data_IF_685491712402
#
_entry.id   IF_685491712402
#
_cell.length_a   1.000
_cell.length_b   1.000
_cell.length_c   1.000
_cell.angle_alpha   90.00
_cell.angle_beta   90.00
_cell.angle_gamma   90.00
#
_symmetry.space_group_name_H-M   'P 1'
#
loop_
_entity.id
_entity.type
_entity.pdbx_description
1 polymer ?
#
# COMPACT_ATOMS: atom_id res chain seq x y z
N UNK A 1 -16.52 18.36 12.21
CA UNK A 1 -16.01 17.12 12.50
C UNK A 1 -16.12 16.47 12.43
N UNK A 2 -15.61 15.72 11.43
CA UNK A 2 -16.01 14.45 10.19
C UNK A 2 -14.97 13.42 11.30
N UNK A 3 -16.46 12.12 11.60
CA UNK A 3 -16.11 11.33 12.30
C UNK A 3 -14.91 9.86 10.72
N UNK A 4 -14.22 9.90 11.00
CA UNK A 4 -13.72 9.12 10.36
C UNK A 4 -13.86 7.55 10.53
N UNK A 5 -13.98 7.12 9.57
CA UNK A 5 -14.39 5.30 9.82
C UNK A 5 -13.37 4.72 9.88
N UNK A 6 -13.08 3.75 11.16
CA UNK A 6 -11.81 2.79 11.06
C UNK A 6 -12.22 1.64 10.04
N UNK A 7 -11.32 1.72 9.25
CA UNK A 7 -12.13 0.42 8.09
C UNK A 7 -11.24 -1.15 8.99
N UNK A 8 -11.99 -1.54 9.60
CA UNK A 8 -11.50 -2.47 10.35
C UNK A 8 -11.37 -3.60 9.39
N UNK A 9 -11.59 -3.60 8.10
CA UNK A 9 -11.89 -4.38 6.88
C UNK A 9 -10.31 -4.54 6.17
N UNK A 10 -9.80 -3.84 6.42
CA UNK A 10 -8.20 -3.40 6.41
C UNK A 10 -6.88 -4.11 7.60
N UNK A 11 -7.65 -3.78 9.12
CA UNK A 11 -6.98 -4.31 10.46
C UNK A 11 -7.17 -5.72 9.97
N UNK A 12 -8.25 -6.42 9.62
CA UNK A 12 -8.29 -7.67 9.54
C UNK A 12 -7.66 -8.48 8.36
N UNK A 13 -7.75 -7.59 7.13
CA UNK A 13 -7.01 -8.71 6.14
C UNK A 13 -5.51 -8.81 6.77
N UNK A 14 -4.82 -7.89 7.68
CA UNK A 14 -3.24 -8.43 7.18
C UNK A 14 -3.09 -8.71 8.93
N UNK A 15 -3.35 -9.98 9.44
CA UNK A 15 -2.81 -10.02 10.55
C UNK A 15 -1.65 -9.97 11.06
N UNK A 16 -0.97 -9.23 12.67
CA UNK A 16 0.31 -8.42 12.37
C UNK A 16 1.69 -9.46 12.15
N UNK A 17 1.34 -10.79 11.76
CA UNK A 17 2.20 -12.10 11.90
C UNK A 17 2.40 -12.55 10.32
N UNK A 18 1.52 -11.71 9.33
CA UNK A 18 1.63 -11.51 7.87
C UNK A 18 2.46 -10.50 8.02
N UNK A 19 2.77 -9.05 8.58
CA UNK A 19 3.74 -8.05 8.85
C UNK A 19 4.55 -7.81 8.65
N UNK A 20 5.12 -9.01 9.10
CA UNK A 20 6.76 -9.37 9.73
C UNK A 20 7.61 -10.87 9.09
N UNK A 21 6.87 -11.76 8.44
CA UNK A 21 7.58 -12.65 8.18
C UNK A 21 8.95 -13.10 8.26
N UNK A 22 9.79 -12.21 7.38
CA UNK A 22 11.12 -12.57 7.12
C UNK A 22 11.93 -11.51 8.09
N UNK A 23 11.59 -10.23 8.68
CA UNK A 23 12.12 -9.41 9.68
C UNK A 23 12.11 -9.48 10.77
N UNK A 24 11.07 -10.25 11.23
CA UNK A 24 10.46 -10.47 12.79
C UNK A 24 9.37 -11.49 12.78
N UNK A 25 9.93 -12.99 12.35
CA UNK A 25 9.18 -14.23 12.09
C UNK A 25 8.90 -14.30 13.74
N UNK A 26 7.42 -14.74 13.56
CA UNK A 26 6.50 -15.00 15.14
C UNK A 26 6.62 -16.30 15.39
N UNK A 27 7.05 -17.17 14.27
CA UNK A 27 7.75 -18.78 14.75
C UNK A 27 8.97 -18.84 14.48
N UNK A 28 9.97 -19.71 15.03
CA UNK A 28 11.38 -19.77 14.78
C UNK A 28 11.09 -20.69 13.34
N UNK A 29 11.72 -20.32 12.55
CA UNK A 29 12.29 -20.48 10.96
C UNK A 29 13.12 -20.47 10.36
N UNK A 30 13.61 -21.58 9.89
CA UNK A 30 15.17 -22.10 9.10
C UNK A 30 15.25 -20.83 8.19
N UNK A 31 16.48 -20.26 7.97
CA UNK A 31 16.32 -19.70 6.96
C UNK A 31 16.38 -19.94 5.12
N UNK A 32 16.12 -21.16 5.06
CA UNK A 32 15.37 -21.93 3.96
C UNK A 32 14.11 -21.97 3.70
N UNK A 33 13.37 -21.96 5.14
CA UNK A 33 12.11 -21.80 4.84
C UNK A 33 11.54 -20.47 5.04
N UNK A 34 12.28 -19.45 5.26
CA UNK A 34 11.67 -17.78 4.78
C UNK A 34 11.85 -18.06 2.94
N UNK A 35 10.40 -17.13 2.95
CA UNK A 35 10.42 -17.21 1.51
C UNK A 35 10.50 -15.49 0.73
N UNK A 36 12.07 -15.20 1.80
CA UNK A 36 12.56 -14.01 1.41
C UNK A 36 13.76 -13.63 0.58
N UNK A 37 13.98 -12.90 -0.50
CA UNK A 37 15.05 -12.68 -1.17
C UNK A 37 15.51 -11.25 -1.74
N UNK A 38 16.45 -10.79 -1.74
CA UNK A 38 17.31 -9.10 -2.02
C UNK A 38 16.95 -8.80 -3.98
N UNK A 39 16.30 -7.84 -4.31
CA UNK A 39 15.99 -7.98 -5.62
C UNK A 39 16.49 -6.52 -5.37
N UNK A 40 17.82 -6.58 -6.43
CA UNK A 40 18.78 -5.33 -7.26
C UNK A 40 18.12 -4.51 -8.24
N UNK A 41 18.12 -3.26 -8.36
CA UNK A 41 17.62 -2.04 -9.10
C UNK A 41 18.43 -0.91 -9.22
N UNK A 42 19.64 -1.62 -10.04
CA UNK A 42 20.95 -0.69 -9.95
C UNK A 42 21.44 -0.80 -8.92
N UNK A 43 21.27 0.50 -8.11
CA UNK A 43 22.06 0.81 -6.80
C UNK A 43 21.79 0.33 -5.74
N UNK A 44 19.69 0.69 -5.64
CA UNK A 44 19.02 0.14 -4.84
C UNK A 44 18.77 -1.32 -5.02
N UNK A 45 18.63 -1.64 -3.44
CA UNK A 45 18.47 -3.12 -2.75
C UNK A 45 16.77 -2.72 -2.57
N UNK A 46 16.14 -3.92 -2.28
CA UNK A 46 14.69 -4.33 -2.10
C UNK A 46 14.72 -5.45 -1.51
N UNK A 47 14.25 -5.06 -0.21
CA UNK A 47 13.69 -6.53 0.84
C UNK A 47 12.28 -6.99 -0.19
N UNK A 48 12.46 -8.35 -0.51
CA UNK A 48 11.11 -8.87 -0.82
C UNK A 48 10.60 -10.27 0.11
N UNK A 49 9.72 -10.20 0.23
CA UNK A 49 9.03 -11.30 1.07
C UNK A 49 7.62 -12.10 0.35
N UNK A 50 7.69 -13.42 -0.18
CA UNK A 50 6.75 -14.02 -0.90
C UNK A 50 5.82 -14.74 -0.07
N UNK A 51 4.54 -13.72 0.44
CA UNK A 51 3.85 -14.20 1.48
C UNK A 51 2.75 -15.49 0.71
N UNK A 52 2.78 -15.44 -0.73
CA UNK A 52 1.90 -16.34 -1.60
C UNK A 52 2.77 -16.80 -3.06
N UNK A 53 2.58 -18.06 -3.39
CA UNK A 53 2.62 -18.56 -4.84
C UNK A 53 1.55 -18.49 -5.79
N UNK A 54 0.48 -19.08 -5.09
CA UNK A 54 -0.69 -19.41 -6.42
C UNK A 54 -1.76 -18.87 -5.33
N UNK A 55 -2.53 -17.62 -5.49
CA UNK A 55 -1.87 -16.35 -6.67
C UNK A 55 -0.61 -15.85 -5.63
N UNK A 56 0.37 -15.42 -6.78
CA UNK A 56 1.38 -14.46 -6.12
C UNK A 56 0.95 -13.59 -5.21
N UNK A 57 1.60 -13.28 -3.94
CA UNK A 57 1.11 -12.14 -3.53
C UNK A 57 2.68 -12.32 -2.80
N UNK A 58 3.16 -10.76 -3.12
CA UNK A 58 4.79 -10.35 -2.94
C UNK A 58 4.20 -9.03 -1.80
N UNK A 59 5.31 -8.76 -1.05
CA UNK A 59 5.46 -7.67 -0.37
C UNK A 59 6.53 -7.00 -0.28
N UNK A 60 6.87 -5.61 0.02
CA UNK A 60 8.17 -4.78 -0.12
C UNK A 60 8.31 -4.41 0.90
N UNK A 61 9.07 -4.47 2.00
CA UNK A 61 8.94 -3.89 3.29
C UNK A 61 9.74 -2.84 3.20
N UNK A 62 9.84 -1.71 3.49
CA UNK A 62 10.44 -0.15 3.79
C UNK A 62 10.59 0.31 2.18
N UNK A 63 9.76 -0.14 0.70
CA UNK A 63 9.39 0.04 -0.08
C UNK A 63 9.86 2.04 -0.14
N UNK A 64 8.92 2.63 0.31
CA UNK A 64 9.25 3.95 0.91
C UNK A 64 9.58 4.33 1.72
N UNK A 65 10.46 5.57 0.82
CA UNK A 65 11.71 6.43 1.97
C UNK A 65 10.49 7.47 2.71
N UNK A 66 11.42 7.68 4.50
CA UNK A 66 10.36 7.95 5.33
C UNK A 66 10.00 9.73 4.49
N UNK A 67 11.28 9.99 4.06
CA UNK A 67 11.30 11.39 3.44
C UNK A 67 10.09 11.56 2.48
N UNK A 68 9.82 10.49 1.87
CA UNK A 68 9.30 10.74 0.56
C UNK A 68 7.27 10.30 1.51
N UNK A 69 7.36 9.55 2.31
CA UNK A 69 6.45 9.39 3.25
C UNK A 69 5.78 10.38 3.60
N UNK A 70 6.19 11.56 4.21
CA UNK A 70 5.93 12.72 5.28
C UNK A 70 6.00 14.40 4.03
N UNK A 71 6.60 13.21 2.61
CA UNK A 71 5.89 14.77 1.47
C UNK A 71 4.82 14.33 0.93
N UNK A 72 4.22 12.92 1.01
CA UNK A 72 2.84 13.09 0.42
C UNK A 72 1.67 12.75 1.79
N UNK A 73 2.39 13.24 2.93
CA UNK A 73 1.38 13.00 3.89
C UNK A 73 0.87 14.74 4.28
N UNK A 74 2.29 15.68 3.94
CA UNK A 74 1.71 16.91 3.90
C UNK A 74 1.04 17.30 3.04
N UNK A 75 1.12 17.05 1.41
CA UNK A 75 0.66 17.06 0.57
C UNK A 75 -1.08 16.83 0.92
N UNK A 76 -1.26 15.85 1.42
CA UNK A 76 -2.90 15.34 1.73
C UNK A 76 -3.61 15.85 2.97
N UNK A 77 -2.45 16.63 4.14
CA UNK A 77 -2.59 17.74 5.12
C UNK A 77 -3.34 18.70 4.71
N UNK A 78 -2.54 19.50 3.41
CA UNK A 78 -2.64 21.10 2.90
C UNK A 78 -3.65 20.76 1.18
N UNK A 79 -4.33 19.95 1.26
CA UNK A 79 -5.18 19.44 0.32
C UNK A 79 -6.99 19.76 0.24
N UNK A 80 -7.04 20.98 0.03
CA UNK A 80 -8.29 20.88 0.39
C UNK A 80 -9.54 20.41 -0.76
N UNK A 81 -8.85 19.21 -1.58
CA UNK A 81 -9.55 17.85 -2.50
C UNK A 81 -9.75 16.67 -2.09
N UNK A 82 -9.66 16.50 -0.79
CA UNK A 82 -10.10 15.21 0.02
C UNK A 82 -11.38 14.85 -0.53
N UNK A 83 -11.43 13.88 -1.36
CA UNK A 83 -12.78 13.59 -1.83
C UNK A 83 -13.71 12.50 -1.32
N UNK A 84 -14.79 12.28 -0.51
CA UNK A 84 -15.11 11.16 0.07
C UNK A 84 -15.65 10.70 -1.33
N UNK A 85 -15.26 9.21 -1.25
CA UNK A 85 -15.44 8.37 -2.26
C UNK A 85 -16.23 7.33 -2.13
N UNK A 86 -17.70 6.97 -1.33
CA UNK A 86 -18.69 6.10 -1.09
C UNK A 86 -19.12 5.57 -3.03
N UNK A 87 -18.49 4.20 -2.83
CA UNK A 87 -19.47 3.04 -4.04
C UNK A 87 -20.72 3.25 -3.21
N UNK A 88 -21.87 4.29 -4.17
CA UNK A 88 -23.04 3.54 -3.92
C UNK A 88 -23.64 2.42 -4.67
N UNK A 89 -23.64 1.60 -5.20
CA UNK A 89 -24.39 0.19 -5.93
C UNK A 89 -25.87 0.01 -5.46
N UNK A 90 -26.53 0.32 -6.60
CA UNK A 90 -28.12 -0.27 -6.65
C UNK A 90 -28.05 -1.27 -6.56
N UNK A 91 -27.46 -2.78 -6.36
CA UNK A 91 -27.16 -4.40 -6.43
C UNK A 91 -26.33 -4.71 -4.89
N UNK A 92 -26.30 -4.43 -4.10
CA UNK A 92 -25.50 -5.10 -3.25
C UNK A 92 -26.09 -6.34 -2.79
N UNK A 93 -25.13 -7.41 -3.22
CA UNK A 93 -25.28 -8.61 -2.59
C UNK A 93 -25.14 -8.88 -0.95
N UNK A 94 -26.26 -9.18 -0.59
CA UNK A 94 -26.47 -9.13 1.08
C UNK A 94 -24.96 -9.85 1.42
N UNK A 95 -24.17 -9.05 2.23
CA UNK A 95 -22.86 -8.77 2.75
C UNK A 95 -21.58 -7.68 1.73
N UNK A 96 -21.67 -7.48 1.13
CA UNK A 96 -20.97 -5.46 0.87
C UNK A 96 -21.63 -4.79 1.44
N UNK A 97 -20.42 -4.45 2.56
CA UNK A 97 -20.62 -3.43 2.83
C UNK A 97 -19.79 -2.37 1.55
N UNK A 98 -20.41 -1.13 1.80
CA UNK A 98 -19.59 -0.48 0.72
C UNK A 98 -18.37 0.05 1.22
N UNK A 99 -17.22 0.00 -0.10
CA UNK A 99 -16.26 0.62 -0.04
C UNK A 99 -15.80 1.99 -0.13
N UNK A 100 -15.97 2.97 1.13
CA UNK A 100 -15.22 4.62 1.22
C UNK A 100 -14.06 4.39 1.79
N UNK A 101 -13.71 4.94 0.50
CA UNK A 101 -12.11 5.27 0.46
C UNK A 101 -11.86 6.54 0.17
N UNK A 102 -12.07 7.61 1.49
CA UNK A 102 -11.61 9.08 1.74
C UNK A 102 -10.46 9.16 0.69
N UNK A 103 -9.74 9.99 0.51
CA UNK A 103 -8.61 9.68 -0.44
C UNK A 103 -8.38 11.11 -1.20
N UNK A 104 -7.08 10.99 -1.65
CA UNK A 104 -6.74 12.27 -2.76
C UNK A 104 -5.92 11.55 -3.88
N UNK A 105 -6.54 11.48 -5.20
CA UNK A 105 -5.65 11.25 -6.57
C UNK A 105 -4.74 12.03 -6.14
N UNK A 106 -3.72 11.42 -6.69
CA UNK A 106 -2.52 12.14 -6.87
C UNK A 106 -2.02 11.82 -8.41
N UNK A 107 -1.66 12.77 -9.32
CA UNK A 107 -1.55 12.43 -10.82
C UNK A 107 -0.28 11.55 -11.26
N UNK A 108 0.33 11.03 -11.90
CA UNK A 108 1.76 10.47 -12.04
C UNK A 108 2.64 11.79 -12.06
N UNK A 109 2.11 12.96 -12.50
CA UNK A 109 3.36 14.07 -12.72
C UNK A 109 3.72 14.65 -11.63
N UNK A 110 2.77 14.81 -10.12
CA UNK A 110 3.14 15.57 -9.13
C UNK A 110 4.34 15.02 -8.20
N UNK A 111 4.81 16.10 -7.92
CA UNK A 111 6.43 15.84 -7.45
C UNK A 111 6.67 14.95 -6.25
N UNK A 112 5.61 14.68 -5.13
CA UNK A 112 5.73 13.87 -4.19
C UNK A 112 5.39 12.64 -4.78
N UNK A 113 5.00 11.89 -5.65
CA UNK A 113 4.52 10.90 -6.31
C UNK A 113 5.18 9.91 -7.34
N UNK A 114 5.72 11.16 -8.22
CA UNK A 114 6.96 10.77 -9.80
C UNK A 114 8.07 9.64 -8.61
N UNK A 115 8.41 10.00 -7.78
CA UNK A 115 9.75 9.02 -7.21
C UNK A 115 9.13 7.78 -7.35
N UNK A 116 8.24 7.49 -6.75
CA UNK A 116 7.17 6.39 -6.43
C UNK A 116 7.01 5.57 -7.32
N UNK A 117 6.53 6.66 -8.68
CA UNK A 117 5.90 5.50 -9.40
C UNK A 117 7.47 5.23 -10.62
N UNK A 118 8.51 6.20 -10.35
CA UNK A 118 9.87 5.68 -10.99
C UNK A 118 9.78 3.88 -10.45
N UNK A 119 9.76 4.06 -9.03
CA UNK A 119 10.36 2.84 -7.94
C UNK A 119 9.46 1.86 -8.60
N UNK A 120 8.08 2.19 -8.80
CA UNK A 120 7.25 0.82 -9.66
C UNK A 120 7.37 0.12 -10.75
N UNK A 121 7.69 0.99 -11.58
CA UNK A 121 8.25 0.98 -12.74
C UNK A 121 9.96 -0.23 -13.11
N UNK A 122 10.59 0.08 -12.02
CA UNK A 122 11.42 -0.48 -12.23
C UNK A 122 11.49 -2.06 -11.56
N UNK A 123 10.70 -1.95 -10.63
CA UNK A 123 10.41 -3.40 -9.28
C UNK A 123 9.00 -3.99 -10.18
N UNK A 124 8.21 -3.30 -10.55
CA UNK A 124 7.11 -4.15 -11.29
C UNK A 124 7.96 -4.31 -12.97
N UNK A 125 7.16 -5.42 -13.30
CA UNK A 125 7.44 -5.38 -15.08
C UNK A 125 6.76 -4.94 -15.86
N UNK A 126 5.90 -3.57 -15.11
CA UNK A 126 4.55 -3.06 -15.61
C UNK A 126 5.05 -1.24 -15.81
N UNK A 127 4.32 -1.49 -16.98
CA UNK A 127 4.74 0.66 -17.43
C UNK A 127 3.03 0.73 -16.46
N UNK A 128 3.93 1.70 -15.41
CA UNK A 128 3.10 2.95 -14.49
C UNK A 128 1.87 3.88 -15.14
N UNK A 129 2.38 4.00 -16.13
CA UNK A 129 1.51 4.94 -17.29
C UNK A 129 0.06 4.32 -17.63
N UNK A 130 0.20 2.67 -17.52
CA UNK A 130 -0.90 1.96 -17.23
C UNK A 130 -1.84 2.02 -16.14
N UNK A 131 -1.25 2.53 -15.18
CA UNK A 131 -2.00 2.13 -14.24
C UNK A 131 -2.49 3.72 -13.83
N UNK A 132 -3.87 3.37 -13.08
CA UNK A 132 -4.97 4.75 -12.69
C UNK A 132 -3.79 5.55 -11.74
N UNK A 133 -4.20 6.74 -11.67
CA UNK A 133 -3.35 7.58 -10.57
C UNK A 133 -3.55 7.09 -9.41
N UNK A 134 -2.48 7.39 -7.94
CA UNK A 134 -2.25 7.48 -7.08
C UNK A 134 -3.55 7.85 -5.98
N UNK A 135 -4.64 7.08 -5.57
CA UNK A 135 -5.03 6.99 -4.82
C UNK A 135 -4.44 7.07 -3.04
N UNK A 136 -4.40 7.84 -2.60
CA UNK A 136 -3.62 8.07 -1.67
C UNK A 136 -4.66 8.30 -0.40
N UNK A 137 -4.83 6.95 0.49
CA UNK A 137 -6.16 6.81 1.82
C UNK A 137 -5.90 7.05 2.75
N UNK A 138 -6.73 7.88 3.59
CA UNK A 138 -6.81 8.58 5.07
C UNK A 138 -7.03 7.53 5.19
N UNK A 139 -5.80 6.70 6.35
CA UNK A 139 -6.41 5.36 7.15
C UNK A 139 -5.90 6.02 8.66
N UNK A 140 -7.12 5.95 9.57
CA UNK A 140 -6.63 6.31 10.87
C UNK A 140 -6.30 4.79 11.25
N UNK A 141 -5.26 4.30 11.20
CA UNK A 141 -4.72 2.92 12.23
C UNK A 141 -4.84 3.81 13.41
N UNK A 142 -5.09 3.37 14.54
CA UNK A 142 -4.91 3.63 15.95
C UNK A 142 -5.03 2.49 16.17
N UNK A 143 -3.48 1.64 15.98
CA UNK A 143 -3.00 0.67 16.83
C UNK A 143 -2.73 0.32 18.32
#
# INVERSE_FOLDING_TARGET
MGHFLQNEDIRNTWPRSMLKHCLAPSIPSTQRDLNCFIHQLGFERLFVEVLNRHPPILRFPDFLEENQLKKIEEKLENSSNVESMGVEGLVYSSGHRGRQADGLWLSHEEKEIRPLYRKLRKTLALNPAMGEDFLVCLMNLDF
#
